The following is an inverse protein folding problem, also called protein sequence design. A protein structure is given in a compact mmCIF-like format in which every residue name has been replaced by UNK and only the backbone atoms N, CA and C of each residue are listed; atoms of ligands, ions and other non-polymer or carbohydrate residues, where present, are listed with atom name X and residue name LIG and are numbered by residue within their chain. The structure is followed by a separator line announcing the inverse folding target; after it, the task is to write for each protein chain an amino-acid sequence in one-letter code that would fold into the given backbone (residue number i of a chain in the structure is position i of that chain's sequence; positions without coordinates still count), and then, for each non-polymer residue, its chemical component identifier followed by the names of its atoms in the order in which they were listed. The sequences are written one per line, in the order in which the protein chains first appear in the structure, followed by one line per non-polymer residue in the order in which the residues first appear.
data_IF_442063401357
#
_entry.id   IF_442063401357
#
_cell.length_a   1.000
_cell.length_b   1.000
_cell.length_c   1.000
_cell.angle_alpha   90.00
_cell.angle_beta   90.00
_cell.angle_gamma   90.00
#
_symmetry.space_group_name_H-M   'P 1'
#
loop_
_entity.id
_entity.type
_entity.pdbx_description
1 polymer ?
#
# COMPACT_ATOMS: atom_id res chain seq x y z
N UNK A 1 11.42 -4.18 -12.72
CA UNK A 1 12.60 -4.68 -12.61
C UNK A 1 13.31 -3.84 -13.65
N UNK A 2 14.39 -3.40 -13.98
CA UNK A 2 14.90 -2.55 -15.06
C UNK A 2 15.67 -3.57 -16.11
N UNK A 3 15.23 -3.78 -17.34
CA UNK A 3 15.90 -4.85 -18.12
C UNK A 3 17.39 -4.43 -18.30
N UNK A 4 18.33 -5.24 -18.25
CA UNK A 4 19.55 -4.88 -18.39
C UNK A 4 20.12 -4.85 -20.16
N UNK A 5 20.69 -4.29 -20.71
CA UNK A 5 20.55 -3.71 -22.25
C UNK A 5 22.51 -4.05 -22.57
N UNK A 6 22.23 -5.42 -22.64
CA UNK A 6 23.99 -5.72 -23.13
C UNK A 6 23.90 -6.85 -24.57
N UNK A 7 24.94 -6.64 -25.39
CA UNK A 7 24.79 -7.62 -26.58
C UNK A 7 26.16 -8.74 -26.26
N UNK A 8 26.22 -9.67 -27.02
CA UNK A 8 27.02 -10.61 -26.78
C UNK A 8 28.11 -10.38 -28.20
N UNK A 9 29.28 -10.95 -28.28
CA UNK A 9 29.66 -10.73 -29.19
C UNK A 9 29.63 -11.51 -30.59
N UNK A 10 29.46 -11.36 -31.67
CA UNK A 10 29.41 -11.86 -32.72
C UNK A 10 30.16 -13.55 -33.00
N UNK A 11 29.43 -14.23 -32.88
CA UNK A 11 29.49 -15.73 -32.54
C UNK A 11 29.36 -15.95 -31.80
N UNK A 12 29.42 -16.06 -30.45
CA UNK A 12 29.00 -16.37 -29.28
C UNK A 12 27.42 -16.16 -28.82
N UNK A 13 27.33 -17.29 -28.15
CA UNK A 13 25.96 -17.35 -27.83
C UNK A 13 25.72 -16.47 -26.90
N UNK A 14 24.34 -15.77 -26.05
CA UNK A 14 24.00 -14.69 -25.24
C UNK A 14 23.46 -15.59 -24.30
N UNK A 15 23.98 -16.03 -23.45
CA UNK A 15 23.50 -16.41 -21.94
C UNK A 15 22.78 -15.28 -21.37
N UNK A 16 21.43 -15.83 -20.84
CA UNK A 16 20.94 -14.89 -20.09
C UNK A 16 20.62 -15.41 -18.75
N UNK A 17 20.90 -15.30 -18.08
CA UNK A 17 20.61 -15.29 -16.21
C UNK A 17 19.35 -14.61 -15.77
N UNK A 18 17.88 -15.09 -15.90
CA UNK A 18 17.09 -14.66 -15.06
C UNK A 18 16.87 -14.84 -13.72
N UNK A 19 16.71 -14.29 -13.30
CA UNK A 19 17.05 -14.01 -12.02
C UNK A 19 15.00 -14.26 -11.69
N UNK A 20 14.96 -15.38 -11.17
CA UNK A 20 13.73 -16.34 -10.70
C UNK A 20 13.20 -15.74 -9.97
N UNK A 21 12.96 -14.27 -9.31
CA UNK A 21 12.89 -13.99 -8.22
C UNK A 21 11.17 -14.10 -7.49
N UNK A 22 11.71 -15.10 -6.57
CA UNK A 22 10.48 -15.03 -5.62
C UNK A 22 11.14 -13.40 -4.54
N UNK A 23 10.10 -12.73 -5.09
CA UNK A 23 10.42 -11.00 -4.52
C UNK A 23 10.12 -11.04 -3.29
N UNK A 24 11.33 -11.31 -2.15
CA UNK A 24 10.30 -10.32 -0.91
C UNK A 24 9.87 -8.98 -1.03
N UNK A 25 8.04 -9.10 -1.34
CA UNK A 25 7.59 -7.95 -1.40
C UNK A 25 7.61 -7.30 -0.34
N UNK A 26 7.87 -6.35 0.29
CA UNK A 26 7.39 -5.07 1.02
C UNK A 26 6.24 -4.39 0.96
N UNK A 27 5.17 -4.11 1.87
CA UNK A 27 4.12 -3.20 1.33
C UNK A 27 4.22 -2.13 2.40
N UNK A 28 4.07 -0.96 1.76
CA UNK A 28 4.20 0.09 2.68
C UNK A 28 2.93 1.30 2.33
N UNK A 29 2.58 1.39 3.46
CA UNK A 29 1.23 2.35 3.44
C UNK A 29 1.96 3.95 3.94
N UNK A 30 1.51 4.86 2.79
CA UNK A 30 1.68 6.13 3.56
C UNK A 30 0.63 7.22 3.64
N UNK A 31 0.65 8.11 4.45
CA UNK A 31 -0.09 9.35 4.27
C UNK A 31 0.87 10.96 4.47
N UNK A 32 0.28 11.35 2.73
CA UNK A 32 0.69 12.82 2.67
C UNK A 32 0.27 13.57 2.56
N UNK A 33 0.28 14.80 2.84
CA UNK A 33 -0.42 16.49 2.86
C UNK A 33 0.31 16.92 2.41
N UNK A 34 -0.01 18.21 1.97
CA UNK A 34 0.77 19.81 0.95
C UNK A 34 2.23 20.10 2.52
N UNK A 35 1.35 19.65 3.49
CA UNK A 35 3.17 20.30 4.71
C UNK A 35 4.03 19.03 4.71
N UNK A 36 3.84 17.85 4.22
CA UNK A 36 4.62 16.90 4.63
C UNK A 36 3.92 15.73 4.58
N UNK A 37 4.89 14.79 5.24
CA UNK A 37 4.53 12.98 5.56
C UNK A 37 4.32 13.14 6.80
N UNK A 38 2.87 12.46 7.29
CA UNK A 38 2.23 13.03 8.21
C UNK A 38 2.48 11.13 8.79
N UNK A 39 2.34 9.80 7.95
CA UNK A 39 2.28 8.63 8.62
C UNK A 39 3.22 7.52 7.15
N UNK A 40 3.93 6.69 8.10
CA UNK A 40 4.43 5.78 7.58
C UNK A 40 4.00 4.05 7.76
N UNK A 41 3.76 3.20 7.36
CA UNK A 41 3.67 1.88 8.06
C UNK A 41 4.29 1.12 6.93
N UNK A 42 5.45 0.23 7.60
CA UNK A 42 5.88 -1.16 6.64
C UNK A 42 5.72 -2.22 6.90
N UNK A 43 5.27 -3.04 6.20
CA UNK A 43 5.00 -4.33 6.42
C UNK A 43 5.55 -5.60 5.29
N UNK A 44 6.40 -5.96 6.05
CA UNK A 44 6.92 -7.37 4.76
C UNK A 44 5.74 -8.60 5.30
N UNK A 45 5.32 -9.01 4.42
CA UNK A 45 4.33 -9.52 3.86
C UNK A 45 5.32 -11.24 4.04
N UNK A 46 4.58 -12.38 4.94
CA UNK A 46 4.79 -13.46 4.78
C UNK A 46 4.70 -14.36 3.86
N UNK A 47 5.94 -15.08 3.20
CA UNK A 47 5.61 -16.08 1.46
C UNK A 47 4.31 -16.57 2.31
N UNK A 48 3.56 -16.23 1.20
CA UNK A 48 2.36 -17.41 0.66
C UNK A 48 2.82 -18.84 0.07
N UNK A 49 2.66 -20.20 1.05
CA UNK A 49 2.95 -21.16 0.11
C UNK A 49 1.84 -21.62 -1.00
N UNK A 50 2.19 -21.22 -2.51
CA UNK A 50 1.60 -21.31 -3.09
C UNK A 50 0.84 -23.21 -3.35
N UNK A 51 -0.06 -23.50 -2.43
CA UNK A 51 -0.69 -25.23 -2.17
C UNK A 51 -1.96 -24.86 -1.81
N UNK A 52 -2.87 -25.55 -2.90
CA UNK A 52 -4.15 -25.29 -2.59
C UNK A 52 -4.34 -26.40 -1.06
N UNK A 53 -4.45 -25.63 -0.25
CA UNK A 53 -5.06 -26.08 1.03
C UNK A 53 -5.66 -24.99 2.11
N UNK A 54 -6.60 -25.45 2.43
CA UNK A 54 -7.70 -25.00 3.24
C UNK A 54 -6.94 -24.01 4.31
N UNK A 55 -6.83 -22.62 4.08
CA UNK A 55 -6.51 -21.26 4.88
C UNK A 55 -5.24 -20.40 3.94
N UNK A 56 -5.92 -19.82 3.14
CA UNK A 56 -5.58 -18.96 2.98
C UNK A 56 -4.53 -17.72 3.66
N UNK A 57 -3.10 -17.82 3.80
CA UNK A 57 -2.67 -17.16 4.57
C UNK A 57 -2.40 -15.46 3.54
N UNK A 58 -3.39 -14.77 3.71
CA UNK A 58 -2.81 -13.46 3.16
C UNK A 58 -1.49 -13.15 3.60
N UNK A 59 -0.78 -12.66 2.17
CA UNK A 59 0.53 -12.06 2.18
C UNK A 59 0.32 -10.90 1.39
N UNK A 60 -1.09 -9.92 1.97
CA UNK A 60 -1.44 -8.44 1.97
C UNK A 60 -1.32 -7.65 2.65
N UNK A 61 -2.21 -6.53 2.84
CA UNK A 61 -2.75 -5.66 3.27
C UNK A 61 -4.35 -6.42 3.93
N UNK A 62 -3.96 -6.61 5.41
CA UNK A 62 -5.64 -6.84 5.82
C UNK A 62 -6.27 -5.94 6.36
N UNK A 63 -7.67 -5.69 5.88
CA UNK A 63 -8.39 -4.23 6.77
C UNK A 63 -8.07 -4.17 7.90
N UNK A 64 -7.76 -5.51 8.89
CA UNK A 64 -7.32 -5.09 10.54
C UNK A 64 -6.49 -4.14 10.18
N UNK A 65 -5.07 -4.04 9.78
CA UNK A 65 -3.79 -3.13 9.57
C UNK A 65 -3.94 -1.91 8.99
N UNK A 66 -5.20 -2.10 7.69
CA UNK A 66 -5.67 -0.74 7.25
C UNK A 66 -6.13 0.44 8.21
N UNK A 67 -7.14 -0.36 9.30
CA UNK A 67 -7.75 0.44 10.28
C UNK A 67 -6.70 0.59 11.44
N UNK A 68 -5.77 0.07 11.71
CA UNK A 68 -4.48 0.60 12.43
C UNK A 68 -4.19 1.58 12.13
N UNK A 69 -3.16 1.70 11.33
CA UNK A 69 -3.09 2.56 10.27
C UNK A 69 -3.70 3.96 10.34
N UNK A 70 -4.74 3.70 9.64
CA UNK A 70 -5.57 4.74 9.92
C UNK A 70 -5.90 5.62 11.06
N UNK A 71 -6.26 4.47 12.05
CA UNK A 71 -6.11 5.54 13.42
C UNK A 71 -5.15 6.12 13.82
N UNK A 72 -4.33 5.60 13.71
CA UNK A 72 -2.48 6.19 13.48
C UNK A 72 -2.30 7.52 13.03
N UNK A 73 -3.02 7.44 11.75
CA UNK A 73 -3.09 8.52 11.10
C UNK A 73 -3.50 9.93 11.43
N UNK A 74 -5.24 9.42 11.48
CA UNK A 74 -5.98 10.26 12.43
C UNK A 74 -5.58 10.70 13.93
N UNK A 75 -4.80 9.97 14.54
CA UNK A 75 -4.15 10.45 15.55
C UNK A 75 -3.45 11.44 15.26
N UNK A 76 -2.59 11.17 15.02
CA UNK A 76 -1.45 12.26 14.09
C UNK A 76 -1.84 13.83 13.84
N UNK A 77 -2.72 13.69 12.76
CA UNK A 77 -3.40 14.57 12.31
C UNK A 77 -4.25 15.76 13.40
N UNK A 78 -4.87 14.96 14.33
CA UNK A 78 -5.70 15.80 14.81
C UNK A 78 -4.67 16.20 16.34
N UNK A 79 -3.45 16.00 16.53
CA UNK A 79 -2.10 16.79 16.79
C UNK A 79 -2.09 18.39 16.34
N UNK A 80 -2.37 18.44 15.03
CA UNK A 80 -2.35 19.49 13.86
C UNK A 80 -3.74 20.54 13.56
N UNK A 81 -3.76 21.23 14.65
CA UNK A 81 -5.30 21.81 14.64
C UNK A 81 -5.35 22.59 13.11
N UNK A 82 -4.34 22.73 12.36
CA UNK A 82 -4.92 23.17 10.99
C UNK A 82 -4.84 22.20 9.97
N UNK A 83 -5.15 21.06 10.60
CA UNK A 83 -5.48 19.70 9.53
C UNK A 83 -6.93 19.17 9.75
N UNK A 84 -7.97 20.11 10.71
CA UNK A 84 -9.24 19.64 11.27
C UNK A 84 -9.59 20.07 9.77
N UNK A 85 -10.80 19.09 9.59
CA UNK A 85 -11.94 19.36 8.53
C UNK A 85 -10.93 19.35 6.58
N UNK A 86 -9.88 18.77 7.16
CA UNK A 86 -9.26 18.13 5.30
C UNK A 86 -9.93 17.09 4.90
N UNK A 87 -10.11 16.72 3.86
CA UNK A 87 -10.28 15.82 3.29
C UNK A 87 -9.19 14.65 3.22
N UNK A 88 -9.51 13.22 3.60
CA UNK A 88 -8.57 12.24 3.35
C UNK A 88 -8.88 11.47 1.95
N UNK A 89 -7.96 11.64 0.89
CA UNK A 89 -8.08 10.88 -0.32
C UNK A 89 -7.70 9.79 -0.03
N UNK A 90 -8.24 8.62 -0.68
CA UNK A 90 -8.01 7.32 -0.76
C UNK A 90 -8.58 6.92 -2.56
N UNK A 91 -7.69 5.58 -2.58
CA UNK A 91 -8.07 4.86 -3.76
C UNK A 91 -9.09 3.96 -3.08
N UNK A 92 -9.87 3.45 -4.50
CA UNK A 92 -11.17 2.25 -4.58
C UNK A 92 -10.73 1.37 -4.25
N UNK A 93 -10.27 0.72 -3.24
CA UNK A 93 -9.56 -0.67 -3.26
C UNK A 93 -10.65 -1.59 -2.03
N UNK A 94 -10.78 -2.51 -1.93
CA UNK A 94 -12.25 -3.55 -1.30
C UNK A 94 -11.58 -3.53 0.27
N UNK A 95 -9.97 -3.09 0.73
CA UNK A 95 -9.57 -2.71 1.89
C UNK A 95 -10.32 -1.69 2.56
N UNK A 96 -11.26 -0.68 1.92
CA UNK A 96 -11.57 0.47 2.19
C UNK A 96 -13.07 0.03 2.55
N UNK A 97 -13.35 -0.28 3.79
CA UNK A 97 -14.23 -0.79 4.56
C UNK A 97 -15.85 0.31 4.61
N UNK A 98 -17.09 0.45 4.64
CA UNK A 98 -17.98 1.10 5.17
C UNK A 98 -17.26 1.74 6.85
N UNK A 99 -16.90 0.60 7.27
CA UNK A 99 -16.16 1.01 8.90
C UNK A 99 -15.78 2.15 8.59
N UNK A 100 -14.90 2.17 8.32
CA UNK A 100 -13.34 3.03 7.82
C UNK A 100 -14.02 4.23 7.74
N UNK A 101 -14.89 4.46 6.74
CA UNK A 101 -15.30 5.88 6.21
C UNK A 101 -15.77 6.51 7.64
N UNK A 102 -17.00 5.46 8.54
CA UNK A 102 -17.80 6.33 9.63
C UNK A 102 -16.33 6.63 10.52
N UNK A 103 -15.43 6.08 10.65
CA UNK A 103 -14.77 6.46 11.58
C UNK A 103 -14.14 7.74 11.32
N UNK A 104 -13.46 7.88 9.87
CA UNK A 104 -13.13 9.00 9.42
C UNK A 104 -14.43 10.41 9.79
N UNK A 105 -15.43 10.35 9.52
CA UNK A 105 -16.62 11.00 9.81
C UNK A 105 -16.77 11.42 11.24
N UNK A 106 -16.87 10.32 11.65
CA UNK A 106 -16.87 10.27 13.52
C UNK A 106 -15.90 11.33 13.84
N UNK A 107 -14.30 11.35 13.47
CA UNK A 107 -13.58 12.06 14.11
C UNK A 107 -13.78 13.60 13.18
N UNK A 108 -14.48 14.08 12.74
CA UNK A 108 -14.78 15.21 12.05
C UNK A 108 -13.88 15.66 10.63
N UNK A 109 -13.55 14.32 9.84
CA UNK A 109 -12.55 14.45 8.41
C UNK A 109 -13.54 14.14 7.18
N UNK A 110 -13.60 14.07 6.10
CA UNK A 110 -14.23 13.62 4.64
C UNK A 110 -13.73 12.80 3.50
N UNK A 111 -14.10 11.83 3.37
CA UNK A 111 -13.14 10.94 2.77
C UNK A 111 -13.60 11.03 1.28
N UNK A 112 -12.81 11.32 0.01
CA UNK A 112 -12.82 11.41 -1.08
C UNK A 112 -12.49 10.48 -1.97
N UNK A 113 -13.05 9.67 -2.63
CA UNK A 113 -12.62 8.39 -3.88
C UNK A 113 -12.29 9.35 -5.35
N UNK A 114 -10.96 9.34 -5.51
CA UNK A 114 -11.17 9.26 -7.32
C UNK A 114 -11.77 8.66 -7.85
N UNK A 115 -12.09 9.12 -9.07
CA UNK A 115 -12.11 8.25 -10.27
C UNK A 115 -11.75 6.67 -10.69
N UNK A 116 -12.72 5.69 -10.88
CA UNK A 116 -11.86 4.21 -10.88
C UNK A 116 -10.77 4.83 -12.13
N UNK A 117 -9.70 3.88 -10.94
CA UNK A 117 -8.68 3.80 -12.45
C UNK A 117 -7.62 5.05 -12.45
N UNK A 118 -7.76 5.66 -11.38
CA UNK A 118 -7.07 7.09 -11.74
C UNK A 118 -5.91 6.93 -10.76
N UNK A 119 -4.60 6.86 -11.06
CA UNK A 119 -3.75 6.42 -10.11
C UNK A 119 -2.82 7.84 -9.88
#
# INVERSE_FOLDING_TARGET
MKRSRAWSNKGTRAIVTRPTTRANTVSILGAISASGLITVGVKKPKPAKKRKSDGYISSGTVTGHHIIFLKTTLDEMDKHPHMKGHYIVMDNAPIHTHENIKYIEYRGYKCVYPSTYSP
#
